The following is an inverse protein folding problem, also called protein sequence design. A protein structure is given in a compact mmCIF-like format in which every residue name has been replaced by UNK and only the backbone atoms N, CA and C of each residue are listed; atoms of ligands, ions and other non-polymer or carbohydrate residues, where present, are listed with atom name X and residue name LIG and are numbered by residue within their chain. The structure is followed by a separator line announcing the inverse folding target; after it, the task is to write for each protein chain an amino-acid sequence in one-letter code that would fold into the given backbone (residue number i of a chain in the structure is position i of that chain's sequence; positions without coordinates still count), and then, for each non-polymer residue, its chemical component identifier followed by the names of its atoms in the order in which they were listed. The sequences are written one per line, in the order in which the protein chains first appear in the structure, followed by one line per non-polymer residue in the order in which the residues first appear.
data_IF_685131998206
#
_entry.id   IF_685131998206
#
_cell.length_a   1.000
_cell.length_b   1.000
_cell.length_c   1.000
_cell.angle_alpha   90.00
_cell.angle_beta   90.00
_cell.angle_gamma   90.00
#
_symmetry.space_group_name_H-M   'P 1'
#
loop_
_entity.id
_entity.type
_entity.pdbx_description
1 polymer ?
#
# COMPACT_ATOMS: atom_id res chain seq x y z
N UNK A 1 -49.62 4.32 -19.88
CA UNK A 1 -48.99 3.46 -19.08
C UNK A 1 -47.69 3.62 -18.66
N UNK A 2 -47.49 3.81 -17.65
CA UNK A 2 -46.09 4.39 -17.08
C UNK A 2 -45.37 2.80 -16.86
N UNK A 3 -44.11 2.72 -17.29
CA UNK A 3 -43.43 1.58 -16.94
C UNK A 3 -42.78 2.34 -15.92
N UNK A 4 -42.85 0.91 -14.61
CA UNK A 4 -41.95 1.55 -13.46
C UNK A 4 -40.91 1.16 -13.73
N UNK A 5 -40.03 1.66 -13.96
CA UNK A 5 -38.32 1.32 -13.76
C UNK A 5 -37.97 0.52 -12.11
N UNK A 6 -37.85 -0.50 -12.24
CA UNK A 6 -37.26 -1.62 -11.05
C UNK A 6 -35.74 -1.03 -11.48
N UNK A 7 -35.49 -0.77 -9.66
CA UNK A 7 -33.97 -0.45 -9.54
C UNK A 7 -33.58 -2.14 -9.73
N UNK A 8 -32.60 -1.81 -10.36
CA UNK A 8 -31.73 -2.77 -11.17
C UNK A 8 -30.31 -3.09 -9.74
N UNK A 9 -30.28 -2.91 -8.60
CA UNK A 9 -29.75 -2.90 -7.43
C UNK A 9 -29.32 -4.37 -7.05
N UNK A 10 -27.88 -4.76 -6.40
CA UNK A 10 -27.80 -5.66 -5.40
C UNK A 10 -27.71 -5.35 -4.08
N UNK A 11 -28.06 -6.15 -2.88
CA UNK A 11 -28.10 -5.91 -1.67
C UNK A 11 -26.89 -7.23 -0.90
N UNK A 12 -26.42 -6.50 -0.10
CA UNK A 12 -25.85 -7.28 0.90
C UNK A 12 -26.38 -6.89 2.34
N UNK A 13 -27.10 -7.98 2.95
CA UNK A 13 -28.15 -8.10 4.05
C UNK A 13 -28.15 -9.43 4.92
N UNK A 14 -28.40 -9.61 5.61
CA UNK A 14 -28.86 -10.22 7.22
C UNK A 14 -27.93 -9.92 8.24
N UNK A 15 -28.28 -8.38 8.33
CA UNK A 15 -27.69 -7.59 10.03
C UNK A 15 -25.87 -7.77 9.74
N UNK A 16 -25.48 -7.45 8.55
CA UNK A 16 -23.89 -7.60 8.26
C UNK A 16 -22.99 -6.55 9.80
N UNK A 17 -22.01 -7.22 9.93
CA UNK A 17 -21.07 -6.36 10.87
C UNK A 17 -20.09 -5.85 9.97
N UNK A 18 -20.68 -4.47 9.33
CA UNK A 18 -19.93 -3.64 8.71
C UNK A 18 -18.72 -2.56 9.88
N UNK A 19 -17.23 -3.11 9.64
CA UNK A 19 -16.25 -1.99 10.11
C UNK A 19 -16.26 -0.97 9.65
N UNK A 20 -16.48 -0.25 10.39
CA UNK A 20 -16.27 1.51 10.32
C UNK A 20 -15.61 2.10 11.09
N UNK A 21 -14.57 3.24 11.24
CA UNK A 21 -13.71 3.67 11.49
C UNK A 21 -13.86 4.06 12.88
N UNK A 22 -15.08 4.05 13.30
CA UNK A 22 -15.70 4.49 14.67
C UNK A 22 -16.30 3.32 15.41
N UNK A 23 -16.40 2.15 14.89
CA UNK A 23 -16.68 1.01 15.03
C UNK A 23 -17.79 0.29 14.26
N UNK A 24 -18.07 -1.28 15.13
CA UNK A 24 -18.56 -2.62 14.13
C UNK A 24 -20.11 -1.97 14.21
N UNK A 25 -20.76 -1.98 13.25
CA UNK A 25 -22.02 -1.76 12.95
C UNK A 25 -22.83 -2.59 12.52
N UNK A 26 -24.15 -2.91 13.01
CA UNK A 26 -24.99 -4.13 12.09
C UNK A 26 -26.12 -3.06 11.20
N UNK A 27 -25.67 -3.60 10.03
CA UNK A 27 -26.18 -2.77 9.18
C UNK A 27 -26.26 -3.23 7.85
N UNK A 28 -27.29 -3.43 6.95
CA UNK A 28 -27.58 -3.93 5.40
C UNK A 28 -26.60 -2.59 4.86
N UNK A 29 -26.65 -2.91 3.39
CA UNK A 29 -25.79 -2.53 1.77
C UNK A 29 -26.65 -2.59 0.81
N UNK A 30 -27.37 -1.59 0.31
CA UNK A 30 -27.91 -1.45 -0.50
C UNK A 30 -27.11 -0.48 -1.40
N UNK A 31 -26.83 -1.42 -2.92
CA UNK A 31 -25.53 -0.95 -4.14
C UNK A 31 -26.78 -0.94 -5.20
N UNK A 32 -26.64 0.49 -5.96
CA UNK A 32 -27.21 0.53 -7.23
C UNK A 32 -26.25 1.27 -7.90
N UNK A 33 -25.78 0.88 -9.25
CA UNK A 33 -24.60 1.52 -10.10
C UNK A 33 -23.20 1.24 -9.32
N UNK A 34 -22.92 0.84 -8.72
CA UNK A 34 -21.83 0.72 -8.02
C UNK A 34 -21.28 1.25 -6.95
N UNK A 35 -22.56 2.35 -6.56
CA UNK A 35 -22.98 3.21 -5.19
C UNK A 35 -23.06 2.52 -4.26
N UNK A 36 -22.91 2.91 -2.97
CA UNK A 36 -23.71 2.57 -1.76
C UNK A 36 -24.93 3.54 -1.54
N UNK A 37 -26.45 3.27 -1.70
CA UNK A 37 -27.31 4.42 -1.70
C UNK A 37 -28.41 3.55 -0.39
N UNK A 38 -28.38 3.09 0.33
CA UNK A 38 -28.84 2.54 1.51
C UNK A 38 -27.64 1.96 2.57
N UNK A 39 -28.12 2.38 3.52
CA UNK A 39 -27.56 1.82 4.87
C UNK A 39 -28.85 1.79 5.73
N UNK A 40 -28.91 0.38 6.40
CA UNK A 40 -30.25 0.16 7.26
C UNK A 40 -30.41 -1.24 7.83
N UNK A 41 -30.75 -1.09 9.43
CA UNK A 41 -30.90 -2.53 9.50
C UNK A 41 -31.44 -3.34 9.19
N UNK A 42 -32.06 -2.84 7.99
CA UNK A 42 -33.10 -4.09 7.47
C UNK A 42 -33.42 -3.42 6.10
N UNK A 43 -32.82 -3.92 5.09
CA UNK A 43 -33.47 -3.36 3.60
C UNK A 43 -34.58 -4.21 2.58
N UNK A 44 -35.58 -3.55 3.10
CA UNK A 44 -37.06 -3.82 2.28
C UNK A 44 -36.72 -3.99 1.01
N UNK A 45 -36.52 -3.12 0.38
CA UNK A 45 -36.21 -3.14 -1.36
C UNK A 45 -35.64 -4.57 -1.75
N UNK A 46 -36.69 -5.18 -3.46
CA UNK A 46 -36.02 -6.20 -4.12
C UNK A 46 -35.33 -5.81 -4.37
N UNK A 47 -34.09 -6.37 -4.33
CA UNK A 47 -32.93 -6.67 -5.09
C UNK A 47 -32.91 -7.59 -6.09
N UNK A 48 -31.76 -7.70 -6.98
CA UNK A 48 -31.75 -8.14 -8.43
C UNK A 48 -31.08 -10.19 -7.62
N UNK A 49 -29.93 -8.97 -6.68
CA UNK A 49 -28.71 -9.80 -6.30
C UNK A 49 -28.65 -9.46 -4.53
N UNK A 50 -28.23 -10.46 -4.38
CA UNK A 50 -28.56 -10.30 -2.66
C UNK A 50 -27.13 -11.49 -1.94
N UNK A 51 -26.30 -10.84 -1.62
CA UNK A 51 -25.10 -11.26 -1.00
C UNK A 51 -25.35 -11.60 0.54
N UNK A 52 -25.17 -12.63 1.26
CA UNK A 52 -25.41 -13.05 2.53
C UNK A 52 -23.99 -13.50 3.09
N UNK A 53 -23.87 -12.29 4.12
CA UNK A 53 -22.33 -12.04 4.86
C UNK A 53 -22.62 -12.21 6.47
N UNK A 54 -23.47 -13.41 6.76
CA UNK A 54 -24.02 -13.48 8.28
C UNK A 54 -22.43 -13.46 9.06
N UNK A 55 -21.61 -14.36 8.55
CA UNK A 55 -20.52 -15.06 9.16
C UNK A 55 -19.01 -14.08 9.17
N UNK A 56 -19.34 -13.21 7.99
CA UNK A 56 -18.12 -12.54 7.73
C UNK A 56 -18.34 -11.07 8.64
N UNK A 57 -16.95 -10.56 9.33
CA UNK A 57 -16.98 -9.01 8.76
C UNK A 57 -16.69 -8.08 7.22
N UNK A 58 -17.63 -7.12 7.37
CA UNK A 58 -17.28 -6.16 5.68
C UNK A 58 -16.92 -5.22 6.01
N UNK A 59 -15.40 -4.81 5.75
CA UNK A 59 -14.87 -3.77 6.11
C UNK A 59 -14.75 -3.14 4.61
N UNK A 60 -14.33 -1.92 4.52
CA UNK A 60 -14.13 -1.16 3.47
C UNK A 60 -12.93 -1.66 2.66
N UNK A 61 -13.21 -1.57 1.51
CA UNK A 61 -11.98 -2.13 0.69
C UNK A 61 -10.51 -1.46 0.94
N UNK A 62 -9.79 -2.40 1.49
CA UNK A 62 -8.13 -2.05 1.01
C UNK A 62 -7.79 -0.99 0.02
N UNK A 63 -7.42 -0.15 0.17
CA UNK A 63 -6.20 0.95 -0.39
C UNK A 63 -5.02 0.91 -0.34
N UNK A 64 -4.02 0.43 -1.34
CA UNK A 64 -2.77 -0.08 -1.08
C UNK A 64 -1.88 0.91 -1.97
N UNK A 65 -1.55 2.07 -1.34
CA UNK A 65 -0.91 3.85 -1.50
C UNK A 65 0.38 3.25 -2.11
N UNK A 66 1.02 1.60 -1.93
CA UNK A 66 2.64 1.76 -2.23
C UNK A 66 2.79 0.23 -3.01
N UNK A 67 2.69 0.28 -4.23
CA UNK A 67 3.03 -1.11 -5.00
C UNK A 67 3.80 -0.73 -6.01
N UNK A 68 4.68 -1.96 -6.50
CA UNK A 68 5.64 -1.82 -7.40
C UNK A 68 5.10 -3.00 -8.65
N UNK A 69 3.89 -2.86 -9.48
CA UNK A 69 3.50 -4.11 -10.54
C UNK A 69 4.56 -3.58 -11.34
N UNK A 70 5.66 -2.80 -11.87
CA UNK A 70 6.64 -2.73 -12.38
C UNK A 70 6.57 -2.67 -13.85
N UNK A 71 5.14 -2.50 -14.37
CA UNK A 71 4.94 -2.41 -15.83
C UNK A 71 4.69 -0.83 -16.14
N UNK A 72 5.10 0.07 -17.13
CA UNK A 72 5.97 -1.17 -18.83
C UNK A 72 7.32 -1.15 -18.35
N UNK A 73 7.54 -2.46 -19.11
CA UNK A 73 8.71 -2.64 -19.20
C UNK A 73 9.33 -3.58 -18.76
N UNK A 74 8.96 -4.24 -17.53
CA UNK A 74 9.71 -5.01 -16.58
C UNK A 74 8.05 -5.87 -15.81
N UNK A 75 7.06 -6.02 -17.25
CA UNK A 75 6.16 -7.03 -16.42
C UNK A 75 6.23 -8.20 -16.17
N UNK A 76 7.46 -8.91 -16.45
CA UNK A 76 8.16 -9.99 -16.01
C UNK A 76 8.40 -10.21 -14.44
N UNK A 77 8.54 -8.73 -13.70
CA UNK A 77 8.91 -8.82 -12.70
C UNK A 77 7.47 -9.00 -11.86
N UNK A 78 6.58 -8.57 -12.16
CA UNK A 78 5.09 -8.59 -11.51
C UNK A 78 4.32 -8.28 -12.50
N UNK A 79 3.66 -7.41 -13.29
CA UNK A 79 2.94 -6.76 -14.35
C UNK A 79 1.49 -6.72 -13.17
N UNK A 80 0.61 -5.77 -14.29
CA UNK A 80 -0.51 -4.96 -13.52
C UNK A 80 -1.66 -5.71 -13.13
N UNK A 81 -1.64 -6.94 -14.49
CA UNK A 81 -2.55 -8.10 -14.47
C UNK A 81 -2.17 -9.07 -13.18
N UNK A 82 -1.07 -9.63 -13.07
CA UNK A 82 -0.89 -10.23 -11.43
C UNK A 82 -0.88 -9.78 -10.71
N UNK A 83 -0.01 -8.61 -10.26
CA UNK A 83 -0.13 -7.52 -9.23
C UNK A 83 -1.80 -7.51 -9.28
N UNK A 84 -2.76 -6.41 -9.84
CA UNK A 84 -3.91 -6.50 -9.44
C UNK A 84 -4.59 -7.63 -8.72
N UNK A 85 -4.49 -8.75 -9.19
CA UNK A 85 -5.38 -9.87 -9.21
C UNK A 85 -4.78 -10.38 -7.85
N UNK A 86 -3.73 -10.60 -7.27
CA UNK A 86 -2.92 -10.73 -6.29
C UNK A 86 -3.52 -9.36 -5.04
N UNK A 87 -3.51 -8.49 -5.14
CA UNK A 87 -4.14 -7.56 -4.49
C UNK A 87 -5.59 -7.51 -4.37
N UNK A 88 -6.64 -8.01 -5.42
CA UNK A 88 -7.92 -8.46 -5.15
C UNK A 88 -8.47 -10.00 -4.23
N UNK A 89 -7.06 -10.72 -4.41
CA UNK A 89 -7.47 -11.75 -3.49
C UNK A 89 -6.44 -11.77 -2.02
N UNK A 90 -5.85 -10.21 -1.57
CA UNK A 90 -5.61 -9.57 -0.59
C UNK A 90 -6.50 -8.68 0.35
N UNK A 91 -8.03 -8.82 -0.48
CA UNK A 91 -8.91 -7.09 -0.01
C UNK A 91 -8.41 -6.28 -0.62
N UNK A 92 -7.69 -6.01 -1.43
CA UNK A 92 -7.49 -4.80 -1.85
C UNK A 92 -8.67 -4.10 -3.64
N UNK A 93 -8.92 -3.20 -3.45
CA UNK A 93 -10.27 -2.25 -3.55
C UNK A 93 -9.62 -1.20 -5.01
N UNK A 94 -8.05 -0.53 -4.41
CA UNK A 94 -7.71 -0.03 -5.41
C UNK A 94 -6.09 0.14 -4.75
N UNK A 95 -5.23 0.12 -6.20
CA UNK A 95 -3.94 0.44 -5.53
C UNK A 95 -3.12 2.22 -5.96
N UNK A 96 -2.29 2.38 -5.53
CA UNK A 96 -1.37 3.49 -6.32
C UNK A 96 0.00 2.67 -6.51
N UNK A 97 0.61 2.70 -7.90
CA UNK A 97 1.22 2.17 -8.39
C UNK A 97 2.62 2.98 -8.75
N UNK A 98 3.75 2.79 -7.99
CA UNK A 98 5.22 3.83 -7.90
C UNK A 98 5.31 4.26 -9.30
N UNK A 99 6.02 4.73 -9.27
CA UNK A 99 6.82 5.48 -10.50
C UNK A 99 7.76 4.54 -10.97
N UNK A 100 8.78 3.67 -10.55
CA UNK A 100 9.75 3.37 -10.54
C UNK A 100 9.11 1.61 -10.63
N UNK A 101 10.62 1.44 -10.84
CA UNK A 101 11.12 -0.19 -11.44
C UNK A 101 10.39 -0.05 -12.69
N UNK A 102 9.63 0.52 -13.19
CA UNK A 102 9.06 0.06 -14.59
C UNK A 102 10.07 1.31 -15.72
N UNK A 103 10.05 0.74 -17.02
CA UNK A 103 10.60 1.22 -17.71
C UNK A 103 10.24 1.69 -18.90
N UNK A 104 10.18 3.07 -19.47
CA UNK A 104 10.16 3.65 -19.01
C UNK A 104 9.68 4.09 -17.60
N UNK A 105 10.56 4.72 -15.97
CA UNK A 105 10.19 5.68 -15.21
C UNK A 105 8.79 6.73 -15.44
N UNK A 106 7.91 6.53 -14.43
CA UNK A 106 6.95 7.72 -14.51
C UNK A 106 7.39 9.02 -14.27
N UNK A 107 8.19 9.41 -14.56
CA UNK A 107 9.37 10.99 -14.34
C UNK A 107 8.64 12.31 -15.27
N UNK A 108 7.47 12.05 -16.67
CA UNK A 108 7.15 12.80 -17.02
C UNK A 108 5.59 12.83 -18.06
N UNK A 109 4.82 13.59 -17.76
CA UNK A 109 3.37 13.15 -18.14
C UNK A 109 3.49 12.09 -19.79
N UNK A 110 4.48 11.78 -20.48
CA UNK A 110 4.19 10.98 -21.16
C UNK A 110 4.11 9.22 -20.53
N UNK A 111 5.57 9.22 -20.19
CA UNK A 111 5.57 8.07 -19.34
C UNK A 111 4.28 7.44 -18.55
N UNK A 112 4.41 8.88 -17.63
CA UNK A 112 2.72 8.49 -17.00
C UNK A 112 1.63 7.95 -17.54
N UNK A 113 1.10 9.14 -18.47
CA UNK A 113 0.18 8.14 -19.44
C UNK A 113 0.47 7.11 -20.20
N UNK A 114 1.41 6.48 -20.60
CA UNK A 114 1.73 5.32 -21.17
C UNK A 114 1.21 4.19 -19.91
N UNK A 115 2.08 4.37 -18.94
CA UNK A 115 1.50 3.30 -17.47
C UNK A 115 0.18 3.72 -17.19
N UNK A 116 -0.61 4.16 -17.52
CA UNK A 116 -1.94 5.20 -16.68
C UNK A 116 -3.09 3.87 -18.03
N UNK A 117 -2.22 4.05 -19.46
CA UNK A 117 -3.27 3.12 -20.54
C UNK A 117 -3.27 1.81 -20.17
N UNK A 118 -1.91 1.27 -19.47
CA UNK A 118 -1.63 -0.49 -19.59
C UNK A 118 -2.62 -0.71 -18.45
N UNK A 119 -2.51 0.01 -17.04
CA UNK A 119 -3.32 -0.18 -16.38
C UNK A 119 -5.05 0.10 -16.70
N UNK A 120 -5.77 0.98 -17.03
CA UNK A 120 -6.61 0.65 -17.46
C UNK A 120 -7.26 -0.72 -18.54
N UNK A 121 -5.99 -1.14 -19.14
CA UNK A 121 -6.32 -1.98 -19.75
C UNK A 121 -6.17 -3.82 -19.13
N UNK A 122 -5.32 -3.41 -18.01
CA UNK A 122 -4.84 -4.76 -17.64
C UNK A 122 -5.48 -4.72 -15.92
N UNK A 123 -5.53 -4.18 -15.43
CA UNK A 123 -6.32 -3.89 -13.79
C UNK A 123 -7.45 -4.63 -13.96
N UNK A 124 -7.48 -5.41 -13.14
CA UNK A 124 -9.15 -5.62 -12.59
C UNK A 124 -9.73 -5.17 -11.36
N UNK A 125 -8.83 -4.20 -10.60
CA UNK A 125 -9.35 -3.19 -9.27
C UNK A 125 -8.71 -1.27 -10.19
N UNK A 126 -9.48 -0.87 -9.24
CA UNK A 126 -9.15 0.50 -9.32
C UNK A 126 -8.24 0.87 -8.58
N UNK A 127 -7.12 2.12 -9.98
CA UNK A 127 -5.81 2.32 -9.47
C UNK A 127 -5.60 4.02 -9.30
N UNK A 128 -4.56 4.33 -9.13
CA UNK A 128 -3.78 5.09 -9.16
C UNK A 128 -2.43 5.47 -9.08
N UNK A 129 -1.65 6.45 -9.67
CA UNK A 129 -0.31 6.23 -10.21
C UNK A 129 0.43 7.42 -9.38
N UNK A 130 1.49 7.19 -9.10
CA UNK A 130 2.71 8.44 -8.55
C UNK A 130 3.17 8.68 -9.69
N UNK A 131 3.67 9.73 -9.22
CA UNK A 131 5.01 10.81 -10.52
C UNK A 131 6.31 10.59 -9.87
N UNK A 132 7.31 10.40 -10.24
CA UNK A 132 8.48 10.19 -10.28
C UNK A 132 8.70 11.67 -9.80
N UNK A 133 9.63 12.03 -8.37
CA UNK A 133 10.80 13.63 -8.43
C UNK A 133 11.94 12.90 -8.39
N UNK A 134 12.75 13.52 -9.42
CA UNK A 134 14.13 12.89 -9.90
C UNK A 134 15.16 14.14 -10.24
N UNK A 135 16.51 14.22 -9.81
CA UNK A 135 17.08 15.25 -10.47
C UNK A 135 16.77 15.78 -11.70
N UNK A 136 16.48 16.76 -12.03
CA UNK A 136 16.34 17.37 -13.64
C UNK A 136 15.14 17.60 -14.33
N UNK A 137 14.37 16.93 -13.34
CA UNK A 137 12.83 16.78 -14.11
C UNK A 137 11.87 17.97 -13.11
N UNK A 138 12.26 19.17 -12.58
CA UNK A 138 10.89 19.78 -12.22
C UNK A 138 10.19 20.67 -13.19
N UNK A 139 10.32 20.39 -14.35
CA UNK A 139 9.78 21.28 -15.16
C UNK A 139 8.69 20.41 -15.96
N UNK A 140 8.79 19.32 -15.53
CA UNK A 140 7.68 18.30 -15.85
C UNK A 140 7.04 18.12 -14.83
N UNK A 141 7.07 18.08 -13.76
CA UNK A 141 5.94 18.25 -12.70
C UNK A 141 4.89 18.76 -12.80
N UNK A 142 4.88 19.76 -13.95
CA UNK A 142 3.41 20.33 -13.73
C UNK A 142 2.21 19.31 -14.96
N UNK A 143 3.47 18.82 -15.77
CA UNK A 143 2.68 17.79 -16.43
C UNK A 143 1.96 16.46 -15.85
N UNK A 144 2.94 15.75 -14.80
CA UNK A 144 2.47 15.04 -14.35
C UNK A 144 1.38 15.11 -13.20
N UNK A 145 1.44 16.36 -12.87
CA UNK A 145 -0.12 16.78 -12.62
C UNK A 145 -0.97 16.87 -13.01
N UNK A 146 -1.23 17.46 -13.99
CA UNK A 146 -1.90 17.45 -15.37
C UNK A 146 -2.51 16.31 -15.77
N UNK A 147 -1.52 15.06 -15.90
CA UNK A 147 -2.30 13.32 -16.43
C UNK A 147 -2.78 12.97 -15.10
N UNK A 148 -2.45 13.50 -13.60
CA UNK A 148 -3.50 13.06 -12.90
C UNK A 148 -2.59 12.30 -11.63
N UNK A 149 -1.43 12.38 -11.69
CA UNK A 149 -0.73 12.24 -10.69
C UNK A 149 -1.22 11.96 -9.28
N UNK A 150 -0.73 10.69 -8.20
CA UNK A 150 -1.84 10.99 -6.75
C UNK A 150 -0.58 12.00 -6.14
N UNK A 151 0.70 11.69 -6.70
CA UNK A 151 1.42 12.62 -5.64
C UNK A 151 3.22 12.74 -6.44
N UNK A 152 4.03 12.75 -5.70
CA UNK A 152 5.58 13.11 -6.32
C UNK A 152 6.11 11.48 -5.34
N UNK A 153 7.08 10.71 -5.96
CA UNK A 153 8.18 9.90 -5.18
C UNK A 153 9.35 10.10 -5.30
N UNK A 154 10.11 10.58 -4.12
CA UNK A 154 11.54 10.55 -4.26
C UNK A 154 12.65 9.59 -3.28
N UNK A 155 13.80 9.49 -3.67
CA UNK A 155 14.55 8.56 -3.22
C UNK A 155 15.56 9.53 -2.79
N UNK A 156 15.83 9.68 -1.16
CA UNK A 156 17.24 10.35 -0.50
C UNK A 156 18.22 9.62 -0.83
N UNK A 157 18.48 8.17 -1.05
CA UNK A 157 19.59 7.15 -1.45
C UNK A 157 19.12 6.41 -2.91
N UNK A 158 19.91 6.00 -3.06
CA UNK A 158 20.35 4.87 -4.21
C UNK A 158 19.31 3.70 -4.37
N UNK A 159 18.09 4.62 -5.75
CA UNK A 159 16.58 3.27 -5.74
C UNK A 159 17.67 1.86 -6.36
N UNK A 160 18.51 1.74 -6.83
CA UNK A 160 19.02 0.40 -7.50
C UNK A 160 18.02 0.26 -8.93
N UNK A 161 18.22 1.80 -9.73
CA UNK A 161 17.65 1.77 -10.67
C UNK A 161 18.05 2.97 -11.31
N UNK A 162 18.97 3.03 -12.59
CA UNK A 162 19.53 4.21 -12.95
C UNK A 162 18.56 4.81 -13.90
N UNK A 163 18.08 4.93 -13.98
CA UNK A 163 16.34 5.97 -15.21
C UNK A 163 15.97 6.24 -13.93
N UNK A 164 16.14 6.24 -12.15
CA UNK A 164 15.30 6.87 -11.33
C UNK A 164 16.44 7.07 -10.54
N UNK A 165 17.33 8.21 -10.37
CA UNK A 165 18.16 8.36 -9.42
C UNK A 165 17.92 9.06 -8.50
N UNK A 166 18.70 8.71 -7.01
CA UNK A 166 18.53 9.14 -5.91
C UNK A 166 18.69 11.07 -6.07
N UNK A 167 17.95 11.56 -5.14
CA UNK A 167 17.81 12.94 -4.86
C UNK A 167 18.42 13.35 -3.95
N UNK A 168 19.45 14.82 -3.94
CA UNK A 168 20.18 15.63 -2.80
C UNK A 168 19.27 16.12 -2.78
N UNK A 169 19.62 17.01 -1.34
CA UNK A 169 18.61 17.85 -0.25
C UNK A 169 18.49 19.10 -1.12
N UNK A 170 19.44 19.35 -1.99
CA UNK A 170 19.00 21.02 -2.68
C UNK A 170 17.89 20.73 -3.85
N UNK A 171 18.25 19.77 -4.54
CA UNK A 171 17.35 19.02 -5.79
C UNK A 171 15.73 19.39 -4.78
N UNK A 172 15.56 18.10 -3.85
CA UNK A 172 14.99 17.99 -3.16
C UNK A 172 14.04 19.17 -2.24
N UNK A 173 14.69 20.32 -2.03
CA UNK A 173 13.81 21.31 -1.54
C UNK A 173 13.14 21.76 -2.32
N UNK A 174 13.80 22.26 -4.20
CA UNK A 174 13.31 23.00 -5.61
C UNK A 174 12.24 21.94 -5.45
N UNK A 175 12.16 21.11 -5.33
CA UNK A 175 11.21 19.80 -6.31
C UNK A 175 10.12 20.02 -4.93
N UNK A 176 10.12 20.24 -3.76
CA UNK A 176 8.97 20.43 -2.72
C UNK A 176 8.31 21.92 -2.74
N UNK A 177 8.94 23.16 -3.26
CA UNK A 177 8.72 24.23 -3.71
C UNK A 177 7.67 24.09 -4.84
N UNK A 178 8.14 23.40 -5.60
CA UNK A 178 7.46 23.30 -7.00
C UNK A 178 6.36 22.38 -6.78
N UNK A 179 6.50 21.02 -5.81
CA UNK A 179 5.24 19.97 -5.75
C UNK A 179 4.07 20.90 -4.59
N UNK A 180 4.48 22.22 -3.46
CA UNK A 180 3.60 22.98 -3.24
C UNK A 180 2.88 23.96 -4.06
N UNK A 181 3.92 24.86 -4.85
CA UNK A 181 3.19 25.77 -5.82
C UNK A 181 1.60 24.53 -6.94
N UNK A 182 2.27 23.74 -7.31
CA UNK A 182 1.53 22.69 -7.50
C UNK A 182 0.21 21.40 -7.51
N UNK A 183 -0.16 22.24 -6.04
CA UNK A 183 -0.62 21.28 -5.03
C UNK A 183 -0.70 19.68 -4.26
N UNK A 184 0.70 19.43 -5.12
CA UNK A 184 1.36 17.74 -5.19
C UNK A 184 1.92 17.76 -3.69
N UNK A 185 1.73 16.21 -3.20
CA UNK A 185 2.48 15.95 -2.13
C UNK A 185 3.57 15.37 -2.55
N UNK A 186 4.29 15.29 -1.89
CA UNK A 186 5.81 14.65 -2.11
C UNK A 186 6.14 13.44 -0.84
N UNK A 187 6.13 11.77 -1.58
CA UNK A 187 6.71 11.01 -0.86
C UNK A 187 7.90 10.54 -0.79
N UNK A 188 8.81 10.12 0.20
CA UNK A 188 10.15 10.07 0.38
C UNK A 188 10.61 8.91 0.84
N UNK A 189 11.37 7.55 0.12
CA UNK A 189 12.12 6.74 0.50
C UNK A 189 13.21 7.25 1.39
N UNK A 190 13.31 7.23 2.42
CA UNK A 190 14.08 8.01 3.53
C UNK A 190 15.01 6.73 4.36
N UNK A 191 16.28 7.32 3.32
CA UNK A 191 17.48 6.20 3.59
C UNK A 191 18.32 7.13 3.48
N UNK A 192 19.48 7.94 4.51
CA UNK A 192 20.65 8.68 4.53
C UNK A 192 21.73 7.39 3.84
N UNK A 193 21.93 8.35 2.56
CA UNK A 193 23.32 7.40 1.29
C UNK A 193 24.35 7.49 1.66
N UNK A 194 25.33 8.72 2.34
CA UNK A 194 26.36 8.82 3.07
C UNK A 194 26.24 7.62 3.98
N UNK A 195 25.44 7.81 5.29
CA UNK A 195 25.81 6.63 6.32
C UNK A 195 25.50 5.09 5.81
N UNK A 196 24.50 4.65 5.08
CA UNK A 196 24.23 3.49 4.51
C UNK A 196 25.51 3.03 3.76
N UNK A 197 26.43 4.00 2.62
CA UNK A 197 27.58 3.50 2.05
C UNK A 197 29.26 3.36 3.06
N UNK A 198 28.61 4.15 3.90
CA UNK A 198 29.50 4.26 5.03
C UNK A 198 29.42 2.93 6.25
N UNK A 199 27.85 2.27 6.39
CA UNK A 199 27.70 1.38 6.75
C UNK A 199 27.79 0.09 6.34
N UNK A 200 27.73 -0.05 4.93
CA UNK A 200 27.86 -0.89 3.72
C UNK A 200 29.33 -1.49 3.50
N UNK A 201 30.17 -0.11 3.19
CA UNK A 201 31.23 -0.53 3.30
C UNK A 201 32.41 -1.41 4.16
N UNK A 202 31.91 -0.79 5.96
CA UNK A 202 32.34 -1.24 7.09
C UNK A 202 32.13 -2.74 6.96
N UNK A 203 30.86 -3.43 6.89
CA UNK A 203 30.91 -4.79 6.56
C UNK A 203 31.60 -5.33 5.22
N UNK A 204 31.52 -5.00 4.21
CA UNK A 204 32.32 -5.30 3.50
C UNK A 204 33.78 -5.26 3.42
N UNK A 205 34.39 -4.14 4.07
CA UNK A 205 35.76 -4.45 4.83
C UNK A 205 36.29 -5.57 5.45
N UNK A 206 35.46 -6.22 6.55
CA UNK A 206 35.09 -7.46 7.34
C UNK A 206 34.99 -8.57 6.28
N UNK A 207 35.01 -8.73 5.05
CA UNK A 207 34.45 -9.78 4.46
C UNK A 207 33.14 -10.60 4.94
N UNK A 208 32.11 -9.39 5.28
CA UNK A 208 30.74 -9.88 6.00
C UNK A 208 29.90 -9.58 5.01
N UNK A 209 29.43 -10.57 4.37
CA UNK A 209 28.14 -10.42 3.36
C UNK A 209 26.62 -11.16 2.82
N UNK A 210 26.55 -11.91 4.68
CA UNK A 210 25.25 -12.63 4.88
C UNK A 210 24.26 -11.84 5.46
N UNK A 211 23.20 -11.56 5.42
CA UNK A 211 21.70 -11.16 5.90
C UNK A 211 21.88 -10.46 7.15
N UNK A 212 22.73 -10.67 8.19
CA UNK A 212 23.01 -9.89 9.17
C UNK A 212 24.14 -8.70 9.14
N UNK A 213 25.02 -9.09 8.22
CA UNK A 213 25.94 -7.84 7.49
C UNK A 213 24.43 -6.90 7.09
N UNK A 214 24.34 -7.65 6.55
CA UNK A 214 23.07 -6.74 5.37
C UNK A 214 22.38 -5.49 6.94
N UNK A 215 21.73 -5.95 7.40
CA UNK A 215 21.12 -6.11 8.36
C UNK A 215 21.59 -4.73 9.22
N UNK A 216 22.78 -4.56 9.40
CA UNK A 216 24.15 -4.13 10.35
C UNK A 216 24.74 -2.61 9.19
N UNK A 217 24.53 -2.96 7.85
CA UNK A 217 25.16 -2.19 7.16
C UNK A 217 23.57 -0.68 7.26
N UNK A 218 22.69 -1.30 7.77
CA UNK A 218 21.17 -0.16 8.03
C UNK A 218 20.62 0.30 8.85
N UNK A 219 21.48 0.28 10.12
CA UNK A 219 20.99 0.69 11.38
C UNK A 219 19.70 1.29 11.02
N UNK A 220 19.08 2.15 12.21
CA UNK A 220 18.13 3.07 12.14
C UNK A 220 18.44 4.12 12.01
N UNK A 221 19.86 4.77 12.69
CA UNK A 221 20.62 5.80 12.45
C UNK A 221 20.15 6.36 11.10
N UNK A 222 20.38 5.15 9.91
CA UNK A 222 20.75 5.94 8.50
C UNK A 222 19.00 6.04 7.81
N UNK A 223 17.80 5.87 8.74
CA UNK A 223 16.41 6.06 8.27
C UNK A 223 16.20 7.45 8.99
N UNK A 224 16.81 7.52 10.32
CA UNK A 224 16.61 8.71 11.06
C UNK A 224 17.20 10.43 10.61
N UNK A 225 17.74 10.23 10.16
CA UNK A 225 18.78 11.03 9.69
C UNK A 225 18.27 11.58 8.20
N UNK A 226 18.07 10.66 7.45
CA UNK A 226 16.59 11.25 6.19
C UNK A 226 15.51 11.58 6.80
N UNK A 227 14.83 11.02 7.55
CA UNK A 227 13.37 11.52 7.82
C UNK A 227 13.50 12.95 8.53
N UNK A 228 14.58 13.32 9.72
CA UNK A 228 15.16 14.76 9.88
C UNK A 228 15.06 15.41 8.85
N UNK A 229 16.08 15.63 8.22
CA UNK A 229 16.09 16.23 7.17
C UNK A 229 15.10 16.37 5.42
N UNK A 230 13.88 15.63 5.68
CA UNK A 230 12.84 15.87 4.79
C UNK A 230 11.94 16.35 5.53
N UNK A 231 11.80 16.13 6.98
CA UNK A 231 10.93 17.49 7.85
C UNK A 231 11.33 18.51 7.81
N UNK A 232 12.68 18.83 7.95
CA UNK A 232 13.09 20.38 7.66
C UNK A 232 12.88 20.93 6.69
N UNK A 233 12.63 20.28 5.04
CA UNK A 233 13.11 20.58 4.26
C UNK A 233 11.19 21.11 3.98
N UNK A 234 10.31 20.05 4.27
CA UNK A 234 8.94 19.80 4.09
C UNK A 234 8.18 21.39 5.64
N UNK A 235 8.81 21.56 6.25
CA UNK A 235 8.98 22.85 6.81
C UNK A 235 9.31 23.65 6.65
N UNK A 236 10.37 24.01 6.06
CA UNK A 236 10.94 25.34 5.16
C UNK A 236 9.72 25.72 3.71
N UNK A 237 9.96 24.63 3.51
CA UNK A 237 8.49 24.96 1.96
C UNK A 237 7.09 24.44 1.92
N UNK A 238 6.51 24.01 3.39
CA UNK A 238 4.85 24.27 3.24
C UNK A 238 4.72 22.86 2.32
N UNK A 239 5.64 21.99 2.19
CA UNK A 239 5.10 21.07 1.21
C UNK A 239 4.71 19.57 1.85
N UNK A 240 3.13 18.96 1.62
CA UNK A 240 2.42 18.26 2.15
C UNK A 240 3.38 16.84 1.60
N UNK A 241 4.05 16.61 2.96
CA UNK A 241 5.37 15.20 3.15
C UNK A 241 4.83 14.07 3.49
N UNK A 242 4.58 12.94 3.13
CA UNK A 242 4.94 11.44 3.14
C UNK A 242 5.69 10.70 3.32
N UNK A 243 5.81 10.08 4.50
CA UNK A 243 7.33 9.24 5.15
C UNK A 243 6.65 7.84 4.66
N UNK A 244 7.31 7.21 3.34
CA UNK A 244 6.61 5.88 3.05
C UNK A 244 7.32 4.92 4.13
N UNK A 245 7.17 3.46 4.14
CA UNK A 245 7.44 2.09 4.89
C UNK A 245 8.80 2.96 6.00
N UNK A 246 8.19 3.64 6.73
CA UNK A 246 8.61 3.94 8.14
C UNK A 246 8.76 2.62 8.98
N UNK A 247 9.94 2.10 9.13
CA UNK A 247 10.69 0.84 9.82
C UNK A 247 10.32 0.68 11.09
N UNK A 248 10.78 1.67 11.67
CA UNK A 248 11.21 2.13 13.54
C UNK A 248 9.89 3.07 14.09
N UNK A 249 10.02 2.48 15.44
CA UNK A 249 9.26 3.79 16.36
C UNK A 249 9.66 5.06 16.39
N UNK A 250 10.97 5.17 16.14
CA UNK A 250 12.02 6.18 16.31
C UNK A 250 11.35 7.23 15.06
N UNK A 251 11.46 6.37 14.20
CA UNK A 251 11.14 7.09 12.90
C UNK A 251 9.87 7.82 12.77
N UNK A 252 8.81 6.85 13.37
CA UNK A 252 7.12 7.62 14.03
C UNK A 252 7.23 8.39 14.67
N UNK A 253 7.83 8.55 15.47
CA UNK A 253 8.23 9.61 16.66
C UNK A 253 8.72 10.80 16.19
N UNK A 254 9.60 10.97 15.52
CA UNK A 254 10.12 12.46 14.72
C UNK A 254 8.61 12.59 13.74
N UNK A 255 7.85 11.98 12.85
CA UNK A 255 7.12 12.28 12.16
C UNK A 255 6.18 13.05 13.44
N UNK A 256 5.77 12.15 14.35
CA UNK A 256 4.67 12.58 15.17
C UNK A 256 4.84 14.02 16.08
N UNK A 257 6.45 14.44 16.38
CA UNK A 257 6.43 15.50 16.82
C UNK A 257 6.48 16.50 15.46
N UNK A 258 7.10 16.67 14.47
CA UNK A 258 7.11 17.47 13.34
C UNK A 258 5.59 17.94 12.94
N UNK A 259 5.02 16.95 13.00
CA UNK A 259 3.13 17.49 12.79
C UNK A 259 2.62 17.80 13.80
N UNK A 260 2.81 17.89 15.22
CA UNK A 260 2.69 18.11 16.07
C UNK A 260 2.81 19.85 16.16
N UNK A 261 4.07 20.11 15.77
CA UNK A 261 4.63 21.49 15.08
C UNK A 261 4.24 22.19 13.87
N UNK A 262 2.75 21.20 13.22
CA UNK A 262 2.56 21.90 12.01
C UNK A 262 2.98 22.15 10.58
N UNK A 263 3.72 21.17 10.84
CA UNK A 263 4.45 20.51 9.23
C UNK A 263 3.54 19.53 8.47
N UNK A 264 2.74 19.50 7.62
CA UNK A 264 1.62 18.45 7.02
C UNK A 264 2.01 17.14 6.46
N UNK A 265 2.49 16.25 7.62
CA UNK A 265 3.44 14.97 7.13
C UNK A 265 2.40 14.15 7.71
N UNK A 266 2.68 12.71 7.26
CA UNK A 266 2.20 11.49 7.48
C UNK A 266 3.15 10.21 6.87
N UNK A 267 2.86 9.30 8.55
CA UNK A 267 3.94 8.01 7.89
C UNK A 267 2.64 6.78 7.66
N UNK A 268 3.72 5.86 6.92
CA UNK A 268 3.39 4.78 6.72
C UNK A 268 4.05 3.71 6.92
N UNK A 269 3.69 2.72 7.13
CA UNK A 269 4.26 1.68 7.47
C UNK A 269 3.69 0.31 6.95
N UNK A 270 4.68 -0.44 7.16
CA UNK A 270 3.81 -2.18 6.18
C UNK A 270 3.85 -3.03 7.17
N UNK A 271 2.85 -4.14 6.47
CA UNK A 271 2.45 -5.18 6.80
C UNK A 271 4.14 -5.74 7.63
N UNK A 272 5.31 -6.08 6.69
CA UNK A 272 6.40 -6.86 6.91
C UNK A 272 7.18 -6.49 7.99
N UNK A 273 7.13 -5.22 8.38
CA UNK A 273 7.84 -4.40 10.09
C UNK A 273 7.05 -4.65 10.73
N UNK A 274 5.59 -4.98 11.00
CA UNK A 274 4.82 -5.69 11.92
C UNK A 274 5.00 -6.81 12.09
N UNK A 275 4.84 -7.59 11.41
CA UNK A 275 4.59 -9.07 11.26
C UNK A 275 5.92 -9.66 11.38
N UNK A 276 7.07 -9.42 11.08
CA UNK A 276 8.69 -10.38 10.72
C UNK A 276 9.77 -9.12 11.61
N UNK A 277 10.79 -10.27 12.24
CA UNK A 277 11.12 -9.54 12.87
C UNK A 277 13.11 -9.94 12.36
N UNK A 278 14.47 -9.60 12.98
CA UNK A 278 15.39 -9.37 12.18
C UNK A 278 15.57 -10.69 11.97
N UNK A 279 15.32 -12.14 12.84
CA UNK A 279 15.77 -13.41 12.88
C UNK A 279 15.04 -14.23 11.17
N UNK A 280 13.66 -13.45 11.64
CA UNK A 280 12.85 -13.74 10.04
C UNK A 280 13.57 -13.47 8.93
N UNK A 281 14.63 -12.21 8.80
CA UNK A 281 15.50 -12.12 7.93
C UNK A 281 16.46 -13.66 7.90
N UNK A 282 17.07 -13.09 8.61
CA UNK A 282 18.17 -14.46 8.74
C UNK A 282 17.99 -15.88 7.97
N UNK A 283 16.50 -15.79 8.81
CA UNK A 283 16.23 -17.64 8.27
C UNK A 283 15.39 -17.56 7.03
N UNK A 284 14.84 -16.59 6.95
CA UNK A 284 13.82 -16.88 5.06
C UNK A 284 14.84 -16.41 4.23
N UNK A 285 16.13 -15.53 4.69
CA UNK A 285 16.85 -14.61 3.29
C UNK A 285 16.10 -13.87 2.32
N UNK A 286 16.28 -14.13 1.47
CA UNK A 286 15.80 -13.01 -0.13
C UNK A 286 14.79 -13.19 0.15
N UNK A 287 13.55 -13.50 0.02
CA UNK A 287 12.04 -13.37 0.69
C UNK A 287 11.41 -12.47 1.25
N UNK A 288 12.65 -12.22 2.47
CA UNK A 288 12.33 -10.80 3.32
C UNK A 288 13.60 -9.73 3.49
N UNK A 289 14.27 -9.77 2.16
CA UNK A 289 15.19 -8.10 1.86
C UNK A 289 14.25 -7.35 1.62
N UNK A 290 13.99 -6.22 2.42
CA UNK A 290 13.86 -5.08 1.97
C UNK A 290 14.98 -3.74 2.18
N UNK A 291 14.50 -2.45 2.05
CA UNK A 291 15.29 -1.52 2.42
C UNK A 291 14.08 -0.59 2.76
N UNK A 292 13.89 0.32 3.76
CA UNK A 292 14.81 0.24 5.25
C UNK A 292 14.70 -1.59 5.38
N UNK A 293 15.35 -2.23 6.12
CA UNK A 293 15.12 -3.25 6.71
C UNK A 293 14.24 -4.01 8.12
N UNK A 294 14.08 -5.11 7.92
CA UNK A 294 13.36 -5.34 8.72
C UNK A 294 13.95 -5.13 10.15
N UNK A 295 13.39 -4.64 11.01
CA UNK A 295 13.93 -4.19 13.11
C UNK A 295 13.93 -5.47 12.90
N UNK A 296 14.49 -5.40 14.42
CA UNK A 296 14.51 -6.28 15.86
C UNK A 296 13.09 -6.17 16.52
N UNK A 297 13.33 -7.63 17.31
CA UNK A 297 11.67 -7.83 18.39
C UNK A 297 10.87 -6.55 18.99
N UNK A 298 11.63 -6.05 19.85
CA UNK A 298 11.80 -4.72 20.53
C UNK A 298 11.05 -3.71 19.67
N UNK A 299 11.41 -2.83 18.56
CA UNK A 299 10.92 -2.24 17.85
C UNK A 299 9.36 -2.67 16.50
N UNK A 300 9.83 -3.88 16.38
CA UNK A 300 8.54 -4.46 16.10
C UNK A 300 7.38 -4.25 17.23
N UNK A 301 7.36 -4.42 18.00
CA UNK A 301 6.47 -4.35 19.39
C UNK A 301 6.22 -2.78 19.64
N UNK A 302 7.17 -2.12 19.61
CA UNK A 302 6.99 -0.67 19.61
C UNK A 302 6.02 -0.16 18.79
N UNK A 303 5.95 -0.73 17.30
CA UNK A 303 5.87 0.03 16.43
C UNK A 303 4.30 -0.19 16.15
N UNK A 304 3.60 -1.44 16.29
CA UNK A 304 2.16 -1.76 16.89
C UNK A 304 1.57 -0.99 17.78
N UNK A 305 2.68 -0.12 18.67
CA UNK A 305 1.95 0.61 19.69
C UNK A 305 1.79 2.02 19.53
N UNK A 306 2.76 2.08 18.46
CA UNK A 306 2.69 3.03 17.65
C UNK A 306 1.73 3.57 16.39
N UNK A 307 1.04 2.52 15.89
CA UNK A 307 0.31 2.08 15.25
C UNK A 307 -1.67 2.27 16.20
N UNK A 308 -1.45 1.56 16.95
CA UNK A 308 -2.38 1.82 17.67
C UNK A 308 -3.06 2.96 18.75
N UNK A 309 -1.93 3.56 18.89
CA UNK A 309 -2.11 5.25 19.44
C UNK A 309 -2.03 6.45 18.51
N UNK A 310 -2.14 5.56 16.61
CA UNK A 310 -2.70 6.66 15.57
C UNK A 310 -1.53 7.19 15.32
N UNK A 311 -0.71 7.16 16.00
CA UNK A 311 0.26 8.29 14.96
C UNK A 311 1.32 7.90 13.71
N UNK A 312 0.70 6.27 13.29
CA UNK A 312 0.93 5.66 11.85
C UNK A 312 -0.15 5.92 11.20
N UNK A 313 -0.50 7.12 10.03
CA UNK A 313 -1.48 7.30 9.38
C UNK A 313 -2.19 6.39 8.16
N UNK A 314 -1.19 5.99 7.29
CA UNK A 314 -1.31 4.31 6.47
C UNK A 314 -0.43 3.22 6.69
N UNK A 315 -0.94 2.21 6.29
CA UNK A 315 -0.19 0.80 6.14
C UNK A 315 -0.30 0.63 4.57
N UNK A 316 0.44 0.35 4.06
CA UNK A 316 0.78 0.31 2.70
C UNK A 316 1.71 -0.99 2.62
N UNK A 317 1.94 -1.91 1.19
CA UNK A 317 2.24 -3.25 1.55
C UNK A 317 3.55 -3.51 0.90
N UNK A 318 4.58 -1.45 -0.01
CA UNK A 318 5.21 -2.00 -0.40
C UNK A 318 5.70 -3.01 -1.49
N UNK A 319 4.72 -3.70 -2.07
CA UNK A 319 4.66 -5.18 -3.06
C UNK A 319 6.00 -4.53 -4.20
N UNK A 320 6.95 -5.36 -3.57
CA UNK A 320 8.23 -5.24 -4.74
C UNK A 320 8.67 -6.47 -5.27
N UNK A 321 8.35 -7.38 -5.87
CA UNK A 321 8.43 -8.55 -6.02
C UNK A 321 9.89 -8.25 -7.55
N UNK A 322 10.35 -9.52 -7.59
CA UNK A 322 11.64 -9.63 -8.45
C UNK A 322 11.37 -11.13 -8.87
N UNK A 323 12.03 -11.26 -10.02
CA UNK A 323 12.47 -12.67 -10.24
C UNK A 323 13.27 -13.30 -9.67
N UNK A 324 13.11 -14.60 -9.42
CA UNK A 324 13.59 -15.65 -9.00
C UNK A 324 15.24 -15.36 -8.96
N UNK A 325 16.15 -15.51 -10.15
CA UNK A 325 17.16 -15.12 -10.56
C UNK A 325 18.02 -13.92 -9.56
N UNK A 326 17.46 -12.56 -9.52
CA UNK A 326 17.56 -11.84 -8.95
C UNK A 326 17.90 -11.91 -6.95
N UNK A 327 17.34 -13.29 -6.49
CA UNK A 327 16.72 -13.49 -5.08
C UNK A 327 18.29 -14.82 -4.99
N UNK A 328 19.18 -14.80 -6.18
CA UNK A 328 19.73 -16.58 -5.73
C UNK A 328 21.30 -16.06 -5.07
N UNK A 329 21.65 -14.56 -4.94
CA UNK A 329 23.04 -14.62 -4.43
C UNK A 329 23.40 -14.87 -3.16
N UNK A 330 24.41 -15.73 -3.11
CA UNK A 330 25.00 -16.06 -1.82
C UNK A 330 25.64 -14.64 -1.33
N UNK A 331 25.66 -13.79 -1.94
CA UNK A 331 26.14 -12.20 -1.30
C UNK A 331 24.72 -11.58 -0.89
N UNK A 332 24.38 -11.11 0.19
CA UNK A 332 22.76 -10.39 0.30
C UNK A 332 23.02 -9.21 0.45
N UNK A 333 24.25 -8.28 -0.16
CA UNK A 333 23.91 -7.07 -0.98
C UNK A 333 23.77 -6.90 -2.19
N UNK A 334 23.65 -8.04 -2.90
CA UNK A 334 23.65 -8.35 -4.51
C UNK A 334 22.13 -8.61 -4.84
N UNK A 335 21.21 -9.24 -3.77
CA UNK A 335 20.12 -9.41 -4.01
C UNK A 335 19.57 -8.20 -4.27
N UNK A 336 18.88 -8.29 -4.66
CA UNK A 336 17.24 -7.54 -4.91
C UNK A 336 16.67 -7.42 -3.98
N UNK A 337 16.35 -5.85 -3.26
CA UNK A 337 15.32 -5.96 -1.79
C UNK A 337 13.90 -6.25 -2.60
N UNK A 338 12.67 -6.36 -1.65
CA UNK A 338 11.65 -6.28 -2.05
C UNK A 338 10.96 -7.35 -1.68
N UNK A 339 9.52 -7.73 -0.95
CA UNK A 339 8.84 -8.21 -0.40
C UNK A 339 7.79 -8.56 -1.17
N UNK A 340 7.41 -9.48 -1.78
CA UNK A 340 5.85 -9.72 -2.51
C UNK A 340 5.18 -10.13 -1.09
N UNK A 341 4.45 -8.83 -0.90
CA UNK A 341 3.61 -8.97 0.42
C UNK A 341 1.69 -8.23 -0.09
N UNK A 342 1.54 -8.06 -1.05
CA UNK A 342 -0.14 -7.54 -1.08
C UNK A 342 -1.16 -8.32 -0.79
N UNK A 343 -0.95 -9.93 -1.12
CA UNK A 343 -2.06 -10.49 -1.20
C UNK A 343 -2.17 -11.14 0.11
N UNK A 344 -1.00 -11.37 1.25
CA UNK A 344 -1.00 -12.05 2.46
C UNK A 344 -0.83 -11.11 4.01
N UNK A 345 0.01 -9.80 3.15
CA UNK A 345 0.28 -8.80 4.36
C UNK A 345 -0.75 -8.11 5.22
N UNK A 346 -2.14 -8.59 4.59
CA UNK A 346 -3.09 -7.45 5.64
C UNK A 346 -3.68 -8.88 6.24
N UNK A 347 -4.41 -9.75 5.46
CA UNK A 347 -4.42 -10.68 6.26
C UNK A 347 -4.03 -11.26 7.48
N UNK A 348 -3.21 -11.61 7.39
CA UNK A 348 -1.91 -11.64 8.45
C UNK A 348 -1.90 -10.54 9.46
N UNK A 349 -2.22 -9.23 9.26
CA UNK A 349 -2.27 -8.20 9.90
C UNK A 349 -4.12 -8.69 11.02
N UNK A 350 -4.59 -8.48 10.43
CA UNK A 350 -5.75 -9.00 10.81
C UNK A 350 -6.10 -10.22 11.79
N UNK A 351 -5.07 -11.21 11.52
CA UNK A 351 -4.80 -12.44 12.26
C UNK A 351 -4.11 -12.16 13.36
N UNK A 352 -3.21 -11.46 13.37
CA UNK A 352 -2.33 -11.13 14.91
C UNK A 352 -3.54 -10.19 15.58
N UNK A 353 -4.64 -9.63 15.14
CA UNK A 353 -5.53 -9.28 16.27
C UNK A 353 -6.91 -10.01 16.46
N UNK A 354 -6.97 -10.91 16.18
CA UNK A 354 -8.06 -11.67 15.61
C UNK A 354 -8.90 -12.12 17.22
N UNK A 355 -8.20 -12.28 18.10
CA UNK A 355 -9.07 -11.96 19.23
C UNK A 355 -9.37 -10.34 19.97
N UNK A 356 -8.89 -9.62 19.27
CA UNK A 356 -8.96 -8.02 19.73
C UNK A 356 -9.81 -6.97 18.70
N UNK A 357 -10.38 -7.85 17.88
CA UNK A 357 -11.38 -7.28 16.56
C UNK A 357 -12.32 -6.20 16.66
N UNK A 358 -12.74 -6.53 17.91
CA UNK A 358 -13.81 -5.26 18.43
C UNK A 358 -12.82 -3.96 18.33
N UNK A 359 -11.71 -3.89 18.87
CA UNK A 359 -10.98 -3.21 19.15
C UNK A 359 -10.03 -2.48 17.63
N UNK A 360 -9.48 -3.61 16.92
CA UNK A 360 -8.41 -3.22 16.05
C UNK A 360 -9.11 -3.24 14.61
N UNK A 361 -9.96 -3.93 14.21
CA UNK A 361 -10.98 -3.65 13.24
C UNK A 361 -11.26 -2.24 12.62
N UNK A 362 -11.71 -1.49 13.29
CA UNK A 362 -12.22 -0.22 13.46
C UNK A 362 -10.75 1.12 13.05
N UNK A 363 -9.43 0.15 13.80
CA UNK A 363 -8.31 0.95 13.13
C UNK A 363 -7.58 0.53 11.83
N UNK A 364 -7.95 -0.63 11.22
CA UNK A 364 -7.24 -1.00 10.13
C UNK A 364 -8.48 -0.43 9.22
N UNK A 365 -9.51 -0.15 9.03
CA UNK A 365 -10.66 0.64 8.15
C UNK A 365 -10.10 2.07 8.27
N UNK A 366 -9.25 2.51 9.40
CA UNK A 366 -8.74 3.62 9.38
C UNK A 366 -7.49 3.64 8.30
N UNK A 367 -6.71 2.90 8.52
CA UNK A 367 -5.18 3.21 8.06
C UNK A 367 -4.98 2.14 6.78
N UNK A 368 -5.82 1.76 6.46
CA UNK A 368 -5.84 0.72 5.38
C UNK A 368 -7.13 1.63 4.70
N UNK A 369 -7.82 2.25 4.64
CA UNK A 369 -8.48 2.69 3.86
C UNK A 369 -9.20 4.57 3.68
N UNK A 370 -9.66 4.83 5.24
CA UNK A 370 -10.53 6.41 4.97
C UNK A 370 -9.17 6.91 4.91
N UNK A 371 -8.12 7.10 5.74
CA UNK A 371 -6.72 7.61 6.11
C UNK A 371 -5.82 8.25 4.74
N UNK A 372 -5.95 6.58 4.39
CA UNK A 372 -5.00 6.89 2.44
C UNK A 372 -6.35 7.67 1.93
N UNK A 373 -7.40 7.58 1.75
CA UNK A 373 -8.35 7.88 1.05
C UNK A 373 -7.99 9.74 0.87
N UNK A 374 -8.66 9.81 2.52
CA UNK A 374 -8.38 11.69 2.35
C UNK A 374 -6.83 12.21 2.65
N UNK A 375 -5.54 11.09 2.74
CA UNK A 375 -4.12 11.95 2.59
C UNK A 375 -4.36 12.14 1.18
N UNK A 376 -4.74 11.52 0.53
CA UNK A 376 -4.24 11.31 -1.38
C UNK A 376 -5.65 11.90 -1.75
N UNK A 377 -6.46 12.67 -1.34
CA UNK A 377 -7.73 13.73 -1.73
C UNK A 377 -8.73 12.87 -2.43
N UNK A 378 -9.16 11.41 -2.30
CA UNK A 378 -9.88 10.89 -3.13
C UNK A 378 -11.38 10.41 -2.11
N UNK A 379 -11.38 10.70 -0.65
CA UNK A 379 -12.06 10.43 -0.16
C UNK A 379 -13.77 10.54 -0.48
N UNK A 380 -13.58 11.50 -1.32
CA UNK A 380 -15.39 11.70 -2.29
C UNK A 380 -15.47 10.49 -2.75
N UNK A 381 -14.98 9.18 -2.90
CA UNK A 381 -15.47 8.06 -3.74
C UNK A 381 -15.39 6.91 -2.91
N UNK A 382 -13.83 6.96 -2.28
CA UNK A 382 -13.28 5.77 -1.75
C UNK A 382 -13.14 5.82 -0.36
N UNK A 383 -12.55 4.97 0.11
CA UNK A 383 -12.06 4.96 2.18
C UNK A 383 -13.16 4.43 2.75
N UNK A 384 -14.92 4.78 2.43
CA UNK A 384 -15.50 4.24 3.34
C UNK A 384 -16.95 3.72 2.97
N UNK A 385 -17.55 2.82 3.84
CA UNK A 385 -18.87 2.10 3.52
C UNK A 385 -19.74 3.71 4.06
N UNK A 386 -20.16 4.44 3.52
CA UNK A 386 -21.32 5.21 2.99
C UNK A 386 -22.06 6.29 1.95
N UNK A 387 -23.03 6.59 2.52
CA UNK A 387 -24.18 6.70 0.90
C UNK A 387 -23.42 7.71 0.19
N UNK A 388 -23.69 7.32 -1.57
CA UNK A 388 -23.25 8.14 -2.80
C UNK A 388 -21.51 7.37 -2.48
N UNK A 389 -21.09 6.80 -2.06
CA UNK A 389 -19.49 6.37 -1.91
C UNK A 389 -19.51 5.28 -3.13
N UNK A 390 -18.22 5.07 -3.74
CA UNK A 390 -18.40 3.35 -4.25
C UNK A 390 -18.62 2.37 -3.35
N UNK A 391 -18.88 1.50 -3.89
CA UNK A 391 -19.62 0.38 -2.86
C UNK A 391 -17.98 -0.79 -2.94
N UNK A 392 -16.90 -0.67 -2.38
CA UNK A 392 -15.74 -0.85 -2.17
C UNK A 392 -15.58 -1.65 -0.90
N UNK A 393 -15.48 -2.89 -1.08
CA UNK A 393 -15.71 -3.56 0.33
C UNK A 393 -14.87 -5.33 0.23
N UNK A 394 -14.37 -5.90 1.24
CA UNK A 394 -14.00 -7.02 1.20
C UNK A 394 -14.48 -7.99 2.56
N UNK A 395 -14.91 -9.33 2.62
CA UNK A 395 -15.07 -9.81 3.34
C UNK A 395 -14.13 -10.75 4.18
N UNK A 396 -14.05 -10.55 5.63
CA UNK A 396 -13.36 -11.25 6.20
C UNK A 396 -13.98 -12.01 7.16
N UNK A 397 -13.77 -12.98 7.57
CA UNK A 397 -14.18 -13.74 8.44
C UNK A 397 -12.97 -14.56 9.27
N UNK A 398 -13.25 -15.13 10.39
CA UNK A 398 -12.35 -16.42 10.79
C UNK A 398 -12.76 -17.81 10.07
N UNK A 399 -11.75 -18.53 10.37
CA UNK A 399 -11.90 -19.83 9.72
C UNK A 399 -10.52 -20.82 10.39
N UNK A 400 -10.87 -22.11 10.00
CA UNK A 400 -9.95 -22.78 10.36
C UNK A 400 -8.62 -22.81 10.38
N UNK A 401 -7.09 -23.03 11.45
CA UNK A 401 -6.02 -22.75 11.33
C UNK A 401 -5.77 -23.17 9.76
N UNK A 402 -5.15 -22.51 8.72
CA UNK A 402 -4.65 -22.69 7.83
C UNK A 402 -2.99 -22.29 7.72
N UNK A 403 -1.97 -22.96 6.99
CA UNK A 403 -0.68 -22.55 6.73
C UNK A 403 -1.14 -21.87 5.32
N UNK A 404 -0.58 -20.63 5.08
CA UNK A 404 -0.48 -20.05 3.66
C UNK A 404 1.08 -20.86 2.86
N UNK A 405 -0.26 -21.47 1.91
CA UNK A 405 0.72 -22.12 0.83
C UNK A 405 1.16 -21.62 -0.47
N UNK A 406 2.41 -21.86 -0.92
CA UNK A 406 2.76 -21.28 -2.68
C UNK A 406 1.57 -21.83 -3.50
N UNK A 407 0.68 -22.39 -3.37
CA UNK A 407 -0.60 -22.71 -4.66
C UNK A 407 -1.80 -21.72 -4.73
N UNK A 408 -1.87 -21.00 -3.02
CA UNK A 408 -2.58 -19.98 -2.98
C UNK A 408 -2.25 -18.86 -3.93
N UNK A 409 -1.14 -18.24 -3.56
CA UNK A 409 -0.02 -17.12 -4.64
C UNK A 409 -0.76 -16.75 -6.33
N UNK A 410 -1.24 -15.80 -6.06
CA UNK A 410 -1.86 -14.94 -7.34
C UNK A 410 -0.62 -14.10 -7.94
N UNK A 411 0.17 -14.17 -7.09
CA UNK A 411 1.28 -12.96 -7.45
C UNK A 411 2.33 -13.64 -8.64
N UNK A 412 2.79 -13.06 -9.73
CA UNK A 412 3.63 -13.79 -10.68
C UNK A 412 4.70 -14.53 -10.55
N UNK A 413 5.61 -14.49 -9.66
CA UNK A 413 6.46 -15.54 -9.25
C UNK A 413 5.91 -16.25 -7.69
N UNK A 414 5.80 -16.71 -7.85
CA UNK A 414 5.49 -17.34 -6.25
C UNK A 414 6.59 -17.88 -5.26
N UNK A 415 6.92 -16.81 -4.64
CA UNK A 415 7.91 -16.33 -3.43
C UNK A 415 7.03 -15.30 -2.30
N UNK A 416 7.11 -16.02 -1.06
CA UNK A 416 6.48 -14.58 -0.76
C UNK A 416 7.44 -14.96 1.06
N UNK A 417 8.04 -13.61 1.69
CA UNK A 417 7.80 -13.76 3.09
C UNK A 417 6.82 -14.74 4.18
N UNK A 418 5.77 -14.73 3.35
CA UNK A 418 4.68 -15.03 4.82
C UNK A 418 4.23 -16.74 4.41
N UNK A 419 5.35 -17.54 2.95
CA UNK A 419 4.94 -18.95 2.92
C UNK A 419 4.76 -19.55 4.52
N UNK A 420 4.15 -20.51 4.62
CA UNK A 420 4.06 -21.42 5.88
C UNK A 420 3.65 -20.55 7.30
N UNK A 421 3.23 -19.15 7.28
CA UNK A 421 2.65 -19.02 8.34
C UNK A 421 1.41 -19.15 8.59
N UNK A 422 0.83 -19.60 9.88
CA UNK A 422 -0.41 -19.97 10.20
C UNK A 422 -1.75 -18.19 10.36
N UNK A 423 -2.95 -18.78 9.84
CA UNK A 423 -3.32 -18.06 9.69
C UNK A 423 -4.90 -18.70 9.76
N UNK A 424 -5.84 -18.18 10.74
CA UNK A 424 -7.65 -18.42 11.35
C UNK A 424 -8.10 -17.31 10.72
N UNK A 425 -7.57 -16.61 10.12
CA UNK A 425 -8.57 -15.27 9.33
C UNK A 425 -8.38 -15.39 7.35
N UNK A 426 -9.66 -15.32 7.04
CA UNK A 426 -9.18 -14.99 5.85
C UNK A 426 -10.32 -14.32 4.85
N UNK A 427 -9.56 -13.19 4.10
CA UNK A 427 -10.25 -12.67 3.05
C UNK A 427 -11.20 -13.24 2.08
N UNK A 428 -12.39 -13.57 1.98
CA UNK A 428 -12.95 -14.39 0.84
C UNK A 428 -13.40 -13.85 -0.25
N UNK A 429 -14.06 -12.37 -0.03
CA UNK A 429 -14.38 -11.85 -1.57
C UNK A 429 -14.02 -10.47 -1.30
N UNK A 430 -13.73 -9.60 -2.24
CA UNK A 430 -13.43 -8.33 -2.53
C UNK A 430 -14.67 -7.79 -4.08
N UNK A 431 -15.27 -7.04 -3.48
CA UNK A 431 -16.07 -6.07 -4.73
C UNK A 431 -15.36 -4.52 -4.65
N UNK A 432 -15.39 -4.63 -5.87
CA UNK A 432 -14.94 -2.99 -6.20
C UNK A 432 -16.43 -2.55 -7.18
N UNK A 433 -16.60 -1.38 -6.68
CA UNK A 433 -18.07 -1.13 -7.08
C UNK A 433 -18.95 -1.83 -7.18
N UNK A 434 -19.17 -2.61 -6.05
CA UNK A 434 -20.52 -3.78 -6.07
C UNK A 434 -20.52 -4.47 -6.91
N UNK A 435 -19.45 -4.65 -7.61
CA UNK A 435 -18.81 -5.92 -8.62
C UNK A 435 -17.95 -6.90 -7.63
N UNK A 436 -18.17 -8.18 -7.91
CA UNK A 436 -17.09 -9.13 -7.21
C UNK A 436 -16.15 -8.97 -8.52
N UNK A 437 -15.01 -9.16 -7.46
CA UNK A 437 -13.31 -9.39 -8.35
C UNK A 437 -12.58 -10.25 -7.70
N UNK A 438 -12.96 -10.87 -6.40
CA UNK A 438 -12.10 -11.89 -6.18
C UNK A 438 -13.67 -12.80 -5.22
N UNK A 439 -13.44 -13.90 -5.02
CA UNK A 439 -14.33 -15.06 -4.06
C UNK A 439 -14.11 -16.26 -4.48
N UNK A 440 -14.49 -16.45 -2.98
CA UNK A 440 -13.25 -17.99 -1.94
C UNK A 440 -12.64 -19.19 -3.19
N UNK A 441 -11.29 -17.89 -3.04
CA UNK A 441 -9.65 -18.51 -4.20
C UNK A 441 -10.34 -18.02 -5.65
N UNK A 442 -11.00 -17.34 -6.18
CA UNK A 442 -11.07 -17.40 -7.72
C UNK A 442 -11.66 -15.86 -8.01
N UNK A 443 -10.89 -15.51 -9.25
CA UNK A 443 -10.57 -14.22 -9.73
C UNK A 443 -12.31 -14.06 -10.74
N UNK A 444 -13.11 -13.37 -10.28
CA UNK A 444 -14.41 -13.67 -10.87
C UNK A 444 -14.58 -12.54 -12.14
N UNK A 445 -13.87 -11.31 -12.10
CA UNK A 445 -13.95 -10.54 -12.93
C UNK A 445 -13.17 -10.61 -14.41
N UNK A 446 -12.94 -10.07 -15.35
CA UNK A 446 -12.65 -9.63 -16.53
C UNK A 446 -11.64 -9.09 -15.88
N UNK A 447 -9.84 -8.56 -16.80
CA UNK A 447 -9.25 -8.35 -16.93
C UNK A 447 -10.09 -6.79 -17.39
N UNK A 448 -8.86 -5.51 -17.13
CA UNK A 448 -9.72 -4.27 -17.86
C UNK A 448 -11.36 -3.65 -16.74
N UNK A 449 -11.26 -4.06 -15.35
CA UNK A 449 -12.28 -3.27 -14.90
C UNK A 449 -11.87 -2.44 -13.72
N UNK A 450 -10.87 -2.11 -13.56
CA UNK A 450 -10.22 -1.30 -12.69
C UNK A 450 -10.50 0.48 -13.66
N UNK A 451 -10.80 1.55 -12.58
CA UNK A 451 -10.73 2.80 -13.13
C UNK A 451 -9.58 3.76 -12.32
N UNK A 452 -9.43 4.65 -13.57
CA UNK A 452 -8.01 5.46 -12.98
C UNK A 452 -8.90 6.42 -11.87
N UNK A 453 -7.86 6.76 -10.57
CA UNK A 453 -8.69 7.55 -9.85
C UNK A 453 -7.74 8.59 -9.57
N UNK A 454 -8.06 9.66 -9.60
CA UNK A 454 -7.41 11.29 -9.59
C UNK A 454 -7.73 11.85 -7.88
N UNK A 455 -7.11 12.85 -7.65
CA UNK A 455 -6.59 13.07 -6.53
C UNK A 455 -8.56 14.57 -6.82
N UNK A 456 -9.07 14.81 -5.65
CA UNK A 456 -9.97 16.29 -5.73
C UNK A 456 -9.20 16.90 -5.90
N UNK A 457 -9.49 18.07 -6.49
CA UNK A 457 -8.34 19.49 -6.89
C UNK A 457 -8.89 20.64 -5.64
#
# INVERSE_FOLDING_TARGET
MNAIHQPTGSTVGAALQVVTPDGIQRTDLGILEGRIVEMSRHITTKARETLNAVDHYVLPGIIDAHVHFNEPGRADWEGLASGSAALAAGGGTCFFDMPLNSEPPAIDAAAFREKRRLAEQLSCTDFALWGGLVPGNLEKLAGLRDAGAIGLKAFMCASGIESFPRIDAHSLREGMKRATKLGLLVAVHAEDEALAAKFTAAQKARGRTDARAFLASRPVEVELAAIRQALELAGETGCALHIVHVSSPEGVALVTDARDHGVDVTAETCPHYLLLNEKDVVRLGAPAKCTPPIRDEPRRLALWDELRAGHIQTVGSDHSPAPPEMKTSKNFFEIWGGIAGVQHGFELLFNECADTWERDLPLFAAVLARNVARRFRIDERKGRLALGRDADFCLLRLDEPRKIDVDELWTRHRQSAYLGRKSRVRLTHTYVRGAPVWAEGRLTNRPASGQFIKPSR
#
